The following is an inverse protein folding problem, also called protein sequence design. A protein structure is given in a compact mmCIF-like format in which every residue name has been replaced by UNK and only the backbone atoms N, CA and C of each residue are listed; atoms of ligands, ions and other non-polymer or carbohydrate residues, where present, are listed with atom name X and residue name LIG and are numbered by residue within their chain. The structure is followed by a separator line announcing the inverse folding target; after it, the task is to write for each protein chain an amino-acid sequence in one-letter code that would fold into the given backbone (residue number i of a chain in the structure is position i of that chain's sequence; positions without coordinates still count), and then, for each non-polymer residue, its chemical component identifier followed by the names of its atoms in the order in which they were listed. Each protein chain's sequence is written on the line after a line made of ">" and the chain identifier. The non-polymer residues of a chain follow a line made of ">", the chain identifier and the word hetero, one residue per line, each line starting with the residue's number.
data_IF_187377932137
#
_entry.id   IF_187377932137
#
_cell.length_a   1.000
_cell.length_b   1.000
_cell.length_c   1.000
_cell.angle_alpha   90.00
_cell.angle_beta   90.00
_cell.angle_gamma   90.00
#
_symmetry.space_group_name_H-M   'P 1'
#
loop_
_entity.id
_entity.type
_entity.pdbx_description
1 polymer ?
#
# COMPACT_ATOMS: atom_id res chain seq x y z
N UNK A 1 4.79 12.82 -20.53
CA UNK A 1 6.52 12.88 -20.94
C UNK A 1 6.98 11.38 -20.01
N UNK A 2 7.56 10.97 -18.93
CA UNK A 2 7.92 9.83 -18.45
C UNK A 2 7.48 8.55 -19.21
N UNK A 3 5.83 8.40 -19.18
CA UNK A 3 5.17 6.95 -19.88
C UNK A 3 5.35 7.60 -21.92
N UNK A 4 5.52 8.53 -21.98
CA UNK A 4 5.35 8.89 -23.81
C UNK A 4 6.77 8.70 -24.08
N UNK A 5 8.01 9.06 -23.17
CA UNK A 5 9.44 8.45 -23.26
C UNK A 5 9.57 7.19 -23.33
N UNK A 6 9.02 6.28 -22.76
CA UNK A 6 8.88 4.79 -22.83
C UNK A 6 8.07 4.31 -23.73
N UNK A 7 7.17 5.27 -24.65
CA UNK A 7 6.48 4.57 -26.15
C UNK A 7 5.23 3.97 -25.94
N UNK A 8 4.93 4.02 -24.28
CA UNK A 8 3.46 3.15 -23.76
C UNK A 8 2.36 4.14 -23.37
N UNK A 9 2.57 5.56 -23.47
CA UNK A 9 1.13 6.41 -23.83
C UNK A 9 0.13 6.11 -24.54
N UNK A 10 -0.99 5.48 -24.49
CA UNK A 10 -1.89 5.06 -24.92
C UNK A 10 -2.80 5.78 -24.45
N UNK A 11 -3.93 6.50 -25.73
CA UNK A 11 -5.32 7.18 -25.76
C UNK A 11 -5.65 6.93 -24.55
N UNK A 12 -6.10 5.75 -24.24
CA UNK A 12 -7.33 5.36 -23.17
C UNK A 12 -6.11 5.49 -21.94
N UNK A 13 -5.08 5.41 -21.82
CA UNK A 13 -4.47 5.67 -20.22
C UNK A 13 -4.05 7.25 -20.31
N UNK A 14 -4.04 7.89 -20.85
CA UNK A 14 -3.90 9.62 -21.56
C UNK A 14 -5.11 9.98 -20.74
N UNK A 15 -6.19 9.06 -20.93
CA UNK A 15 -7.60 9.79 -20.55
C UNK A 15 -7.68 9.46 -19.02
N UNK A 16 -7.40 8.22 -18.85
CA UNK A 16 -7.52 7.84 -17.30
C UNK A 16 -6.66 8.69 -16.37
N UNK A 17 -5.30 8.87 -16.94
CA UNK A 17 -4.34 10.12 -16.45
C UNK A 17 -5.39 11.70 -16.34
N UNK A 18 -6.15 11.86 -17.35
CA UNK A 18 -6.44 12.96 -16.95
C UNK A 18 -7.64 13.34 -16.10
N UNK A 19 -8.41 11.99 -15.93
CA UNK A 19 -9.59 11.43 -15.30
C UNK A 19 -9.33 11.40 -13.52
N UNK A 20 -7.96 10.93 -13.30
CA UNK A 20 -7.53 11.07 -11.90
C UNK A 20 -8.20 12.15 -11.38
N UNK A 21 -8.61 12.00 -10.14
CA UNK A 21 -9.47 13.06 -9.13
C UNK A 21 -8.12 13.35 -7.98
N UNK A 22 -7.59 12.25 -7.82
CA UNK A 22 -6.68 12.18 -6.55
C UNK A 22 -4.97 11.79 -7.07
N UNK A 23 -3.91 12.26 -6.21
CA UNK A 23 -2.59 12.11 -6.69
C UNK A 23 -2.76 10.57 -6.39
N UNK A 24 -3.50 10.10 -5.44
CA UNK A 24 -3.01 8.65 -5.36
C UNK A 24 -3.57 7.55 -6.56
N UNK A 25 -4.38 7.94 -7.22
CA UNK A 25 -5.56 7.49 -8.42
C UNK A 25 -4.30 7.54 -9.90
N UNK A 26 -3.39 8.65 -9.69
CA UNK A 26 -2.33 9.24 -10.68
C UNK A 26 -1.45 8.25 -10.30
N UNK A 27 -0.78 7.89 -9.60
CA UNK A 27 -0.05 7.06 -9.11
C UNK A 27 0.11 5.48 -8.87
N UNK A 28 -1.46 5.14 -8.37
CA UNK A 28 -1.61 4.06 -9.38
C UNK A 28 -1.81 3.85 -10.35
N UNK A 29 -1.84 4.87 -11.62
CA UNK A 29 -1.74 4.38 -12.61
C UNK A 29 -0.59 5.06 -13.57
N UNK A 30 0.45 5.18 -12.70
CA UNK A 30 1.69 5.82 -13.18
C UNK A 30 2.81 4.09 -12.73
N UNK A 31 2.27 3.51 -11.47
CA UNK A 31 3.43 2.48 -11.17
C UNK A 31 3.76 1.42 -11.74
N UNK A 32 3.25 1.03 -12.98
CA UNK A 32 3.32 0.01 -14.07
C UNK A 32 4.77 0.52 -14.64
N UNK A 33 4.52 1.43 -15.03
CA UNK A 33 5.95 2.62 -15.27
C UNK A 33 6.70 3.27 -14.48
N UNK A 34 6.77 3.19 -13.54
CA UNK A 34 7.50 3.93 -13.04
C UNK A 34 9.07 3.00 -12.67
N UNK A 35 10.49 3.24 -13.24
CA UNK A 35 11.49 2.68 -12.84
C UNK A 35 12.23 2.05 -11.59
N UNK A 36 11.60 0.32 -11.41
CA UNK A 36 11.64 -0.56 -10.35
C UNK A 36 13.30 -0.33 -9.88
N UNK A 37 13.90 -0.10 -9.14
CA UNK A 37 14.71 -1.01 -8.17
C UNK A 37 15.01 -2.13 -8.67
N UNK A 38 16.33 -3.00 -8.43
CA UNK A 38 16.29 -4.01 -8.32
C UNK A 38 15.46 -4.85 -7.53
N UNK A 39 14.26 -6.00 -7.91
CA UNK A 39 13.24 -6.78 -7.22
C UNK A 39 13.11 -8.35 -7.77
N UNK A 40 12.52 -9.16 -6.53
CA UNK A 40 12.80 -10.55 -7.20
C UNK A 40 12.18 -10.60 -8.73
N UNK A 41 10.93 -10.04 -8.98
CA UNK A 41 10.66 -9.89 -10.42
C UNK A 41 11.72 -9.54 -11.58
N UNK A 42 12.43 -8.53 -11.37
CA UNK A 42 13.38 -8.02 -12.19
C UNK A 42 14.57 -9.11 -12.41
N UNK A 43 14.86 -9.44 -11.29
CA UNK A 43 15.79 -10.82 -11.22
C UNK A 43 15.42 -12.25 -12.06
N UNK A 44 14.15 -12.18 -11.90
CA UNK A 44 13.51 -13.41 -12.80
C UNK A 44 13.83 -12.96 -13.62
N UNK A 45 12.49 -11.57 -14.43
CA UNK A 45 13.19 -11.27 -16.24
C UNK A 45 14.85 -11.38 -16.72
N UNK A 46 15.67 -11.12 -16.03
CA UNK A 46 16.63 -11.18 -16.13
C UNK A 46 17.60 -12.64 -16.87
N UNK A 47 16.85 -12.99 -15.96
CA UNK A 47 16.80 -15.05 -16.29
C UNK A 47 15.69 -15.13 -17.55
N UNK A 48 15.56 -14.32 -17.81
CA UNK A 48 14.58 -15.27 -19.28
C UNK A 48 13.16 -15.92 -18.27
N UNK A 49 12.34 -15.59 -17.34
CA UNK A 49 11.31 -16.17 -17.14
C UNK A 49 9.93 -15.62 -17.74
N UNK A 50 10.10 -14.08 -17.95
CA UNK A 50 9.01 -13.76 -18.87
C UNK A 50 7.68 -14.60 -19.23
N UNK A 51 8.54 -15.00 -20.48
CA UNK A 51 7.31 -15.82 -20.95
C UNK A 51 7.05 -17.07 -20.53
N UNK A 52 7.52 -17.60 -19.60
CA UNK A 52 6.83 -18.79 -18.54
C UNK A 52 5.82 -18.36 -17.91
N UNK A 53 5.83 -16.53 -17.25
CA UNK A 53 5.22 -16.01 -16.34
C UNK A 53 3.91 -15.90 -17.33
N UNK A 54 4.19 -15.21 -18.86
CA UNK A 54 2.99 -15.25 -19.46
C UNK A 54 2.39 -16.65 -19.83
N UNK A 55 2.60 -17.41 -19.99
CA UNK A 55 2.23 -18.37 -20.36
C UNK A 55 1.45 -19.02 -19.19
N UNK A 56 1.73 -19.21 -17.47
CA UNK A 56 1.01 -19.19 -16.83
C UNK A 56 0.02 -18.55 -16.55
N UNK A 57 -0.01 -16.86 -16.93
CA UNK A 57 -0.89 -16.39 -16.56
C UNK A 57 -1.94 -16.27 -17.18
N UNK A 58 -1.98 -16.92 -18.59
CA UNK A 58 -3.13 -17.11 -19.69
C UNK A 58 -3.71 -18.24 -19.29
N UNK A 59 -3.28 -19.06 -18.43
CA UNK A 59 -4.78 -19.85 -17.89
C UNK A 59 -5.32 -20.50 -18.72
N UNK A 60 -4.72 -21.29 -19.97
CA UNK A 60 -5.33 -22.12 -20.81
C UNK A 60 -5.72 -23.40 -20.42
N UNK A 61 -6.90 -23.53 -20.26
CA UNK A 61 -7.44 -24.91 -20.17
C UNK A 61 -6.87 -25.81 -21.22
N UNK A 62 -5.82 -26.13 -21.79
CA UNK A 62 -5.26 -26.50 -22.51
C UNK A 62 -3.59 -27.08 -22.18
N UNK A 63 -3.22 -26.21 -21.68
CA UNK A 63 -2.04 -25.54 -20.76
C UNK A 63 -1.26 -27.41 -20.17
N UNK A 64 -0.06 -27.11 -19.87
CA UNK A 64 0.28 -28.47 -19.43
C UNK A 64 0.53 -27.91 -17.73
N UNK A 65 0.63 -28.77 -17.00
CA UNK A 65 0.95 -28.11 -15.16
C UNK A 65 1.91 -27.16 -15.65
N UNK A 66 1.83 -26.14 -14.03
CA UNK A 66 2.88 -25.02 -14.52
C UNK A 66 4.74 -25.74 -14.02
N UNK A 67 4.82 -26.92 -13.40
CA UNK A 67 6.31 -27.20 -13.24
C UNK A 67 6.56 -28.08 -14.49
N UNK A 68 5.97 -28.62 -15.72
CA UNK A 68 6.28 -28.97 -16.70
C UNK A 68 6.28 -27.88 -17.98
N UNK A 69 5.32 -27.16 -17.46
CA UNK A 69 5.88 -25.45 -18.13
C UNK A 69 6.96 -24.99 -17.82
N UNK A 70 7.52 -24.66 -16.05
CA UNK A 70 8.69 -24.34 -15.89
C UNK A 70 10.27 -25.47 -16.48
N UNK A 71 10.00 -26.62 -16.23
CA UNK A 71 11.15 -27.72 -16.77
C UNK A 71 11.78 -27.31 -18.13
N UNK A 72 11.05 -26.31 -19.00
CA UNK A 72 11.29 -26.07 -19.74
C UNK A 72 12.57 -24.54 -19.80
N UNK A 73 12.73 -23.97 -19.40
CA UNK A 73 13.36 -22.93 -18.60
C UNK A 73 14.42 -23.06 -17.51
N UNK A 74 14.63 -24.50 -17.09
CA UNK A 74 15.89 -24.51 -16.60
C UNK A 74 17.24 -24.70 -16.97
N UNK A 75 17.96 -23.56 -16.61
CA UNK A 75 19.10 -23.40 -16.58
C UNK A 75 19.98 -22.62 -15.89
N UNK A 76 21.47 -23.46 -16.29
CA UNK A 76 22.56 -23.56 -15.28
C UNK A 76 23.37 -21.55 -15.57
N UNK A 77 23.41 -22.09 -16.97
CA UNK A 77 23.88 -20.35 -17.37
C UNK A 77 22.93 -18.95 -16.70
N UNK A 78 22.17 -19.41 -16.85
CA UNK A 78 20.76 -18.02 -16.50
C UNK A 78 20.68 -18.13 -14.74
N UNK A 79 21.17 -19.21 -14.18
CA UNK A 79 20.91 -19.31 -13.10
C UNK A 79 19.86 -19.77 -12.00
N UNK A 80 18.94 -20.70 -13.40
CA UNK A 80 17.84 -21.46 -12.99
C UNK A 80 18.14 -23.14 -12.77
N UNK A 81 18.06 -23.52 -11.59
CA UNK A 81 18.83 -24.70 -11.25
C UNK A 81 17.86 -26.19 -11.23
N UNK A 82 16.71 -25.34 -10.87
CA UNK A 82 15.25 -26.49 -11.27
C UNK A 82 14.09 -26.03 -11.42
N UNK A 83 12.74 -26.58 -11.89
CA UNK A 83 11.91 -26.55 -12.08
C UNK A 83 11.34 -25.39 -11.29
N UNK A 84 11.14 -25.58 -9.87
CA UNK A 84 10.77 -25.03 -8.71
C UNK A 84 11.35 -23.50 -8.82
N UNK A 85 12.78 -23.61 -8.95
CA UNK A 85 13.06 -22.07 -9.33
C UNK A 85 12.68 -21.12 -10.12
N UNK A 86 12.61 -22.02 -11.49
CA UNK A 86 11.76 -21.39 -12.92
C UNK A 86 10.32 -20.88 -12.04
N UNK A 87 9.40 -21.93 -11.66
CA UNK A 87 8.10 -21.73 -11.44
C UNK A 87 7.66 -20.14 -10.36
N UNK A 88 8.30 -20.32 -9.34
CA UNK A 88 8.60 -19.27 -8.61
C UNK A 88 9.41 -18.32 -8.55
N UNK A 89 10.05 -17.98 -9.61
CA UNK A 89 10.73 -16.58 -10.60
C UNK A 89 9.25 -16.36 -11.19
N UNK A 90 8.68 -17.28 -12.20
CA UNK A 90 7.68 -16.47 -13.09
C UNK A 90 6.67 -16.32 -11.96
N UNK A 91 6.41 -16.73 -10.71
CA UNK A 91 5.44 -16.33 -9.53
C UNK A 91 5.88 -15.69 -9.27
N UNK A 92 6.97 -14.97 -9.20
CA UNK A 92 7.66 -13.68 -8.77
C UNK A 92 7.17 -12.38 -9.91
N UNK A 93 7.32 -12.62 -10.93
CA UNK A 93 7.07 -11.63 -11.93
C UNK A 93 5.52 -11.48 -11.73
N UNK A 94 4.68 -12.63 -11.69
CA UNK A 94 3.34 -12.16 -11.48
C UNK A 94 2.73 -11.09 -10.66
N UNK A 95 3.35 -11.99 -9.28
CA UNK A 95 2.80 -11.11 -8.23
C UNK A 95 3.16 -9.54 -8.48
N UNK A 96 4.31 -8.87 -8.69
CA UNK A 96 4.47 -7.54 -9.25
C UNK A 96 3.61 -7.06 -10.19
N UNK A 97 3.19 -8.19 -11.43
CA UNK A 97 2.01 -7.50 -12.33
C UNK A 97 1.42 -7.48 -11.63
N UNK A 98 0.86 -8.41 -10.94
CA UNK A 98 -1.21 -7.96 -9.94
C UNK A 98 -0.90 -7.09 -9.12
N UNK A 99 0.78 -6.87 -8.65
CA UNK A 99 0.33 -5.79 -7.31
C UNK A 99 0.65 -4.19 -8.15
N UNK A 100 0.55 -4.28 -9.41
CA UNK A 100 0.20 -2.78 -10.24
C UNK A 100 -1.11 -2.86 -10.67
N UNK A 101 -2.30 -3.46 -10.66
CA UNK A 101 -3.32 -3.62 -10.72
C UNK A 101 -3.93 -2.62 -10.15
N UNK A 102 -4.16 -1.31 -10.55
CA UNK A 102 -4.55 -0.01 -10.61
C UNK A 102 -6.32 -0.25 -9.70
N UNK A 103 -7.14 -0.98 -10.70
CA UNK A 103 -8.65 -1.61 -10.16
C UNK A 103 -8.13 -2.33 -8.77
N UNK A 104 -7.68 -3.08 -9.01
CA UNK A 104 -7.69 -3.99 -7.42
C UNK A 104 -7.08 -3.21 -6.31
N UNK A 105 -6.03 -2.35 -6.35
CA UNK A 105 -6.02 -1.47 -5.56
C UNK A 105 -7.01 -0.78 -5.10
N UNK A 106 -7.68 0.48 -5.72
CA UNK A 106 -8.81 1.12 -5.96
C UNK A 106 -9.65 0.47 -4.66
N UNK A 107 -9.84 -0.89 -5.51
CA UNK A 107 -11.24 -1.80 -4.59
C UNK A 107 -10.62 -2.17 -2.96
N UNK A 108 -9.22 -2.52 -3.00
CA UNK A 108 -8.89 -2.76 -1.82
C UNK A 108 -8.28 -1.74 -0.85
N UNK A 109 -9.05 -0.64 -1.05
CA UNK A 109 -8.56 0.94 -0.40
C UNK A 109 -10.22 1.20 -0.13
N UNK A 110 -10.75 1.36 -0.49
CA UNK A 110 -11.93 1.44 -0.07
C UNK A 110 -12.01 0.26 0.65
N UNK A 111 -12.41 -0.80 0.83
CA UNK A 111 -12.84 -1.72 1.19
C UNK A 111 -11.88 -1.56 2.67
N UNK A 112 -10.69 -1.40 2.48
CA UNK A 112 -9.71 -1.70 3.77
C UNK A 112 -10.36 -0.20 4.45
N UNK A 113 -10.66 1.04 4.08
CA UNK A 113 -11.08 1.85 4.65
C UNK A 113 -12.61 1.63 5.32
N UNK A 114 -13.34 1.18 4.70
CA UNK A 114 -14.81 0.72 5.21
C UNK A 114 -14.67 -0.09 6.22
N UNK A 115 -14.05 -1.16 6.67
CA UNK A 115 -14.19 -2.58 7.36
C UNK A 115 -12.86 -2.62 8.13
N UNK A 116 -11.89 -1.99 7.69
CA UNK A 116 -10.46 -1.96 8.27
C UNK A 116 -10.51 -1.34 10.20
N UNK A 117 -9.48 -1.42 10.73
CA UNK A 117 -9.57 -0.93 11.83
C UNK A 117 -7.77 -0.53 12.05
N UNK A 118 -7.63 0.90 12.63
CA UNK A 118 -6.69 0.90 13.33
C UNK A 118 -5.69 0.03 14.82
N UNK A 119 -4.83 -0.50 15.07
CA UNK A 119 -4.53 -0.98 16.08
C UNK A 119 -2.82 -0.25 16.30
N UNK A 120 -3.20 -0.12 17.59
CA UNK A 120 -2.19 -0.22 18.73
C UNK A 120 -1.71 -1.14 19.56
N UNK A 121 -0.11 -1.57 19.57
CA UNK A 121 0.12 -2.06 20.59
C UNK A 121 1.18 -2.07 21.50
N UNK A 122 1.23 -2.19 22.96
CA UNK A 122 2.48 -1.40 23.09
C UNK A 122 3.47 -2.37 23.40
N UNK A 123 5.11 -1.42 23.03
CA UNK A 123 6.41 -1.86 23.12
C UNK A 123 7.10 -2.56 24.38
N UNK A 124 6.50 -1.56 25.68
CA UNK A 124 7.29 -1.70 26.18
C UNK A 124 6.43 -2.04 27.77
N UNK A 125 6.96 -2.74 29.00
CA UNK A 125 5.90 -2.55 30.46
C UNK A 125 5.35 -1.29 30.60
N UNK A 126 6.34 0.04 30.66
CA UNK A 126 5.52 1.23 31.32
C UNK A 126 5.11 2.42 29.71
N UNK A 127 4.13 2.71 29.47
CA UNK A 127 3.71 3.52 28.32
C UNK A 127 3.01 4.60 28.62
N UNK A 128 3.48 4.79 29.96
CA UNK A 128 3.24 6.56 30.95
C UNK A 128 1.32 7.10 29.87
N UNK A 129 1.68 8.27 29.65
CA UNK A 129 0.96 9.05 28.62
C UNK A 129 0.04 7.46 27.67
N UNK A 130 0.53 6.87 27.23
CA UNK A 130 -0.52 6.14 26.32
C UNK A 130 -0.61 4.89 26.83
N UNK A 131 -0.31 4.28 27.88
CA UNK A 131 -1.46 3.18 28.71
C UNK A 131 -2.91 2.63 27.85
N UNK A 132 -3.71 3.45 27.37
CA UNK A 132 -5.02 3.84 26.95
C UNK A 132 -4.69 3.27 25.21
N UNK A 133 -3.61 2.83 25.18
CA UNK A 133 -3.23 2.74 23.64
C UNK A 133 -2.28 1.21 23.64
N UNK A 134 -2.37 0.94 24.72
CA UNK A 134 -1.69 -1.19 24.67
C UNK A 134 -1.85 -1.87 24.33
N UNK A 135 -3.38 -2.16 23.97
CA UNK A 135 -4.10 -3.12 23.13
C UNK A 135 -5.29 -2.53 22.53
N UNK A 136 -4.87 -1.29 21.71
CA UNK A 136 -5.87 -0.67 20.90
C UNK A 136 -5.99 -0.76 19.89
N UNK A 137 -7.86 -1.00 19.13
CA UNK A 137 -8.29 -1.34 17.99
C UNK A 137 -9.55 -0.23 17.96
N UNK A 138 -10.11 0.49 16.92
CA UNK A 138 -10.73 1.03 16.33
C UNK A 138 -11.31 1.32 15.04
N UNK A 139 -12.56 1.10 14.65
CA UNK A 139 -12.68 1.45 12.97
C UNK A 139 -12.22 2.47 12.35
N UNK A 140 -11.36 2.32 11.24
CA UNK A 140 -10.56 3.33 10.36
C UNK A 140 -11.88 4.84 9.73
N UNK A 141 -13.11 4.04 9.83
CA UNK A 141 -13.94 5.10 9.89
C UNK A 141 -14.34 6.38 10.93
N UNK A 142 -14.15 5.70 12.22
CA UNK A 142 -14.83 6.46 13.16
C UNK A 142 -13.62 6.78 14.05
N UNK A 143 -12.32 6.16 13.93
CA UNK A 143 -12.00 6.79 14.66
C UNK A 143 -11.52 8.56 14.51
N UNK A 144 -11.05 8.67 15.91
CA UNK A 144 -10.95 10.39 16.39
C UNK A 144 -9.48 10.90 15.80
N UNK A 145 -9.45 12.10 14.72
CA UNK A 145 -8.13 12.58 14.67
C UNK A 145 -7.14 12.58 15.73
N UNK A 146 -7.38 13.25 17.15
CA UNK A 146 -6.19 12.98 18.31
C UNK A 146 -5.95 12.10 18.44
N UNK A 147 -6.67 10.67 18.42
CA UNK A 147 -6.02 9.57 18.94
C UNK A 147 -4.98 8.79 17.35
N UNK A 148 -5.52 9.23 16.22
CA UNK A 148 -4.72 9.25 15.61
C UNK A 148 -3.10 9.42 15.49
N UNK A 149 -3.32 10.72 15.96
CA UNK A 149 -2.27 11.72 16.10
C UNK A 149 -1.25 11.35 17.73
N UNK A 150 -2.20 10.72 18.61
CA UNK A 150 -1.83 10.74 19.78
C UNK A 150 -0.57 9.09 19.28
N UNK A 151 -1.01 8.52 18.74
CA UNK A 151 -0.65 7.26 18.52
C UNK A 151 0.65 7.04 17.44
N UNK A 152 0.68 8.07 16.67
CA UNK A 152 1.62 8.24 15.62
C UNK A 152 2.86 8.82 16.68
N UNK A 153 2.72 9.37 17.61
CA UNK A 153 3.36 10.49 18.98
C UNK A 153 4.46 9.13 19.39
N UNK A 154 3.12 8.30 19.76
CA UNK A 154 3.73 7.27 20.53
C UNK A 154 4.68 6.36 20.21
N UNK A 155 4.46 6.04 18.73
CA UNK A 155 5.02 5.34 17.64
C UNK A 155 6.06 5.31 17.45
N UNK A 156 6.23 7.48 17.19
CA UNK A 156 7.79 8.48 17.04
C UNK A 156 8.76 7.96 18.23
N UNK A 157 7.83 7.95 19.44
CA UNK A 157 8.35 7.71 20.65
C UNK A 157 8.91 6.55 20.99
N UNK A 158 9.08 5.42 20.16
CA UNK A 158 9.09 4.03 20.32
C UNK A 158 8.08 3.20 21.54
N UNK A 159 6.94 4.01 21.53
CA UNK A 159 6.23 3.17 22.45
C UNK A 159 5.40 2.13 22.23
N UNK A 160 5.12 2.35 21.13
CA UNK A 160 3.70 1.74 20.85
C UNK A 160 4.49 1.12 19.06
N UNK A 161 3.30 0.73 18.92
CA UNK A 161 3.44 -0.08 17.11
C UNK A 161 2.13 0.07 16.85
N UNK A 162 2.45 1.02 15.89
CA UNK A 162 0.72 0.92 15.28
C UNK A 162 0.54 0.12 13.60
N UNK A 163 -0.67 -0.03 13.58
CA UNK A 163 -0.89 -0.60 12.00
C UNK A 163 -2.48 -0.60 11.68
N UNK A 164 -2.62 -1.19 10.48
CA UNK A 164 -4.14 -1.53 10.12
C UNK A 164 -4.30 -3.13 10.13
N UNK A 165 -5.36 -3.06 11.06
CA UNK A 165 -6.12 -4.76 10.61
C UNK A 165 -7.10 -4.90 9.49
N UNK A 166 -7.08 -5.67 8.73
CA UNK A 166 -7.70 -6.11 7.65
C UNK A 166 -7.96 -7.91 7.87
N UNK A 167 -9.14 -7.83 7.50
CA UNK A 167 -9.49 -9.31 6.62
C UNK A 167 -8.53 -10.06 5.72
N UNK A 168 -7.55 -10.49 6.13
CA UNK A 168 -6.28 -11.33 5.20
C UNK A 168 -7.24 -11.99 4.06
N UNK A 169 -8.12 -12.92 4.20
CA UNK A 169 -8.66 -13.98 3.22
C UNK A 169 -9.75 -12.68 2.12
N UNK A 170 -10.35 -12.13 2.83
CA UNK A 170 -10.84 -11.43 1.96
C UNK A 170 -10.09 -10.49 0.84
N UNK A 171 -9.07 -10.06 1.79
CA UNK A 171 -8.13 -9.25 0.98
C UNK A 171 -7.49 -9.73 -0.43
N UNK A 172 -6.81 -11.05 -0.22
CA UNK A 172 -6.72 -12.02 -1.18
C UNK A 172 -7.43 -12.51 -1.86
N UNK A 173 -8.74 -12.88 -1.42
CA UNK A 173 -9.75 -13.36 -2.49
C UNK A 173 -10.03 -12.33 -3.08
N UNK A 174 -9.87 -10.82 -2.95
CA UNK A 174 -10.31 -9.62 -3.72
C UNK A 174 -9.17 -9.44 -4.66
N UNK A 175 -7.92 -9.30 -4.76
CA UNK A 175 -6.60 -9.64 -5.23
C UNK A 175 -6.77 -10.99 -6.28
N UNK A 176 -7.21 -12.02 -5.69
CA UNK A 176 -7.14 -13.52 -6.91
C UNK A 176 -8.64 -13.29 -7.41
N UNK A 177 -9.85 -12.95 -7.05
CA UNK A 177 -11.04 -12.32 -8.37
C UNK A 177 -10.72 -11.83 -9.38
N UNK A 178 -9.77 -11.06 -9.45
CA UNK A 178 -9.17 -9.87 -10.61
C UNK A 178 -8.58 -11.01 -11.74
N UNK A 179 -7.85 -11.65 -11.18
CA UNK A 179 -6.56 -12.56 -11.86
C UNK A 179 -7.13 -13.89 -12.50
N UNK A 180 -7.45 -14.61 -11.04
CA UNK A 180 -7.53 -16.32 -11.19
C UNK A 180 -8.67 -16.74 -12.48
N UNK A 181 -8.52 -17.66 -12.95
CA UNK A 181 -9.71 -17.91 -14.21
C UNK A 181 -9.49 -19.18 -13.67
N UNK A 182 -11.14 -19.87 -13.55
CA UNK A 182 -10.95 -21.53 -13.11
C UNK A 182 -10.96 -22.59 -14.54
N UNK A 183 -10.70 -23.80 -14.43
CA UNK A 183 -10.18 -24.85 -14.74
C UNK A 183 -9.20 -25.01 -15.73
N UNK A 184 -7.89 -24.14 -15.41
CA UNK A 184 -6.55 -24.35 -15.72
C UNK A 184 -5.82 -25.17 -14.55
N UNK A 185 -4.59 -25.68 -15.63
CA UNK A 185 -4.17 -26.40 -14.25
C UNK A 185 -2.88 -25.12 -13.61
N UNK A 186 -2.80 -23.99 -14.02
CA UNK A 186 -2.01 -22.57 -13.51
C UNK A 186 -3.03 -22.29 -12.83
N UNK A 187 -4.07 -22.67 -12.21
CA UNK A 187 -5.23 -21.70 -11.86
C UNK A 187 -4.53 -21.46 -10.36
N UNK A 188 -3.92 -22.46 -9.84
CA UNK A 188 -3.17 -22.76 -8.25
C UNK A 188 -1.74 -21.79 -8.29
N UNK A 189 -1.07 -21.89 -9.58
CA UNK A 189 -0.06 -21.02 -9.35
C UNK A 189 -0.09 -18.97 -9.38
N UNK A 190 -1.30 -18.82 -10.06
CA UNK A 190 -1.68 -17.52 -10.47
C UNK A 190 -2.03 -17.16 -8.99
N UNK A 191 -3.14 -18.43 -8.07
CA UNK A 191 -3.62 -17.70 -6.91
C UNK A 191 -2.73 -17.55 -5.57
N UNK A 192 -1.49 -18.41 -6.31
CA UNK A 192 -0.50 -18.19 -4.80
C UNK A 192 0.27 -16.93 -5.75
N UNK A 193 0.77 -16.55 -6.55
CA UNK A 193 1.25 -15.38 -6.86
C UNK A 193 -0.06 -13.96 -6.77
N UNK A 194 -0.93 -14.47 -6.76
CA UNK A 194 -2.16 -13.24 -6.36
C UNK A 194 -1.97 -13.00 -4.62
N UNK A 195 -2.19 -14.27 -4.08
CA UNK A 195 -1.63 -14.34 -2.30
C UNK A 195 -0.34 -13.48 -1.77
N UNK A 196 0.70 -13.87 -3.05
CA UNK A 196 1.72 -13.16 -2.19
C UNK A 196 1.89 -11.76 -2.82
N UNK A 197 1.33 -11.81 -3.89
CA UNK A 197 1.27 -9.82 -4.23
C UNK A 197 0.59 -9.28 -3.11
N UNK A 198 -0.69 -9.33 -2.46
CA UNK A 198 -1.46 -9.15 -2.12
C UNK A 198 -0.72 -8.92 -0.28
N UNK A 199 0.06 -9.86 0.20
CA UNK A 199 0.40 -10.24 1.65
C UNK A 199 1.98 -9.36 1.51
N UNK A 200 2.42 -9.28 0.26
CA UNK A 200 3.87 -8.86 0.32
C UNK A 200 4.16 -7.04 -0.26
N UNK A 201 3.00 -7.36 -1.05
CA UNK A 201 3.04 -5.93 -1.88
C UNK A 201 1.95 -4.74 -1.74
N UNK A 202 0.68 -5.58 -1.65
CA UNK A 202 -0.28 -4.88 -2.10
C UNK A 202 -0.69 -3.89 -0.42
N UNK A 203 -0.65 -5.17 0.13
CA UNK A 203 -1.38 -4.51 1.72
C UNK A 203 -0.21 -3.70 2.53
N UNK A 204 0.97 -3.81 2.23
CA UNK A 204 1.38 -3.09 3.36
C UNK A 204 1.34 -1.96 2.87
N UNK A 205 1.53 -1.44 1.22
CA UNK A 205 1.16 -0.29 0.79
C UNK A 205 -0.08 0.28 0.85
N UNK A 206 -0.95 -0.14 0.90
CA UNK A 206 -2.52 0.40 1.61
C UNK A 206 -2.42 0.73 2.50
N UNK A 207 -2.04 0.24 3.17
CA UNK A 207 -1.86 0.09 4.85
C UNK A 207 -1.16 1.54 5.50
N UNK A 208 -0.40 1.68 4.58
CA UNK A 208 0.98 3.16 4.75
C UNK A 208 -0.01 4.36 3.94
N UNK A 209 -0.50 4.01 3.38
CA UNK A 209 -1.45 4.96 2.43
C UNK A 209 -2.73 5.55 3.43
N UNK A 210 -3.58 4.30 3.91
CA UNK A 210 -4.69 4.49 4.72
C UNK A 210 -3.83 5.44 5.96
N UNK A 211 -3.30 5.02 6.79
CA UNK A 211 -2.28 5.73 7.67
C UNK A 211 -2.45 7.19 7.47
N UNK A 212 -1.48 7.14 5.99
CA UNK A 212 -1.22 9.04 5.80
C UNK A 212 -2.35 9.76 5.40
N UNK A 213 -3.45 9.07 5.05
CA UNK A 213 -4.66 9.78 4.85
C UNK A 213 -5.31 10.33 6.31
N UNK A 214 -5.44 9.00 6.99
CA UNK A 214 -6.03 9.21 8.16
C UNK A 214 -5.08 10.14 9.31
N UNK A 215 -3.87 10.60 8.85
CA UNK A 215 -2.93 11.22 9.42
C UNK A 215 -3.18 12.85 8.94
N UNK A 216 -3.09 13.18 7.69
CA UNK A 216 -3.38 14.15 6.83
C UNK A 216 -4.90 14.73 7.32
N UNK A 217 -5.69 13.94 7.50
CA UNK A 217 -7.37 14.45 7.75
C UNK A 217 -6.97 15.03 9.48
N UNK A 218 -6.59 14.65 10.58
CA UNK A 218 -6.25 14.90 11.63
C UNK A 218 -5.76 16.07 11.79
N UNK A 219 -3.95 16.04 11.02
CA UNK A 219 -3.65 17.37 11.18
C UNK A 219 -4.69 18.62 10.82
N UNK A 220 -5.29 18.71 9.91
CA UNK A 220 -5.70 19.35 9.01
C UNK A 220 -7.14 19.64 9.99
N UNK A 221 -7.53 19.34 11.05
CA UNK A 221 -8.56 19.34 11.92
C UNK A 221 -7.86 19.82 13.09
N UNK A 222 -6.73 19.18 13.24
CA UNK A 222 -6.24 19.96 14.45
C UNK A 222 -5.56 21.26 14.43
N UNK A 223 -5.19 21.62 13.23
CA UNK A 223 -4.91 23.20 12.81
C UNK A 223 -5.87 24.51 12.82
N UNK A 224 -7.30 23.45 12.12
CA UNK A 224 -8.09 23.95 12.29
C UNK A 224 -8.64 24.46 13.97
N UNK A 225 -8.51 24.11 14.54
CA UNK A 225 -8.93 23.83 16.03
C UNK A 225 -7.90 25.04 16.36
N UNK A 226 -6.68 24.68 16.58
CA UNK A 226 -5.95 25.71 16.87
C UNK A 226 -5.89 27.02 16.43
N UNK A 227 -6.56 27.22 15.16
CA UNK A 227 -5.92 28.39 14.22
C UNK A 227 -7.51 29.67 14.97
N UNK A 228 -8.61 28.33 15.34
CA UNK A 228 -9.31 29.13 16.05
C UNK A 228 -9.24 29.58 17.38
N UNK A 229 -8.75 28.99 18.34
CA UNK A 229 -8.25 29.29 19.66
C UNK A 229 -7.26 30.58 19.64
N UNK A 230 -6.34 30.02 19.09
CA UNK A 230 -5.61 31.50 18.53
C UNK A 230 -5.96 32.55 18.23
N UNK A 231 -6.71 32.64 17.05
CA UNK A 231 -7.90 33.53 17.22
C UNK A 231 -8.24 34.31 18.06
N UNK A 232 -9.23 33.82 18.72
CA UNK A 232 -9.88 33.78 20.11
C UNK A 232 -8.69 34.47 21.03
N UNK A 233 -7.76 34.04 21.31
CA UNK A 233 -6.64 34.92 21.75
C UNK A 233 -6.45 36.19 21.88
N UNK A 234 -5.80 36.00 20.35
CA UNK A 234 -5.12 37.33 19.60
C UNK A 234 -6.34 38.47 19.49
N UNK A 235 -7.43 38.09 19.86
CA UNK A 235 -8.23 39.01 19.66
C UNK A 235 -9.54 39.10 21.04
N UNK A 236 -8.27 39.05 21.91
CA UNK A 236 -9.04 39.80 23.88
C UNK A 236 -8.88 40.90 23.42
N UNK A 237 -9.94 41.50 24.20
CA UNK A 237 -9.71 43.10 24.53
C UNK A 237 -8.82 43.53 25.37
N UNK A 238 -7.98 44.77 25.10
CA UNK A 238 -6.73 44.83 25.40
C UNK A 238 -6.94 45.24 26.85
N UNK A 239 -5.99 45.29 27.92
CA UNK A 239 -6.39 45.59 29.00
C UNK A 239 -6.38 47.24 29.52
N UNK A 240 -7.41 48.00 29.40
CA UNK A 240 -7.74 49.28 30.15
C UNK A 240 -6.62 49.48 30.93
N UNK A 241 -6.06 51.00 30.73
CA UNK A 241 -5.49 51.58 31.96
C UNK A 241 -3.84 51.07 32.19
N UNK A 242 -3.78 50.11 31.18
CA UNK A 242 -2.32 49.29 31.73
C UNK A 242 -1.36 49.28 30.39
N UNK A 243 0.11 49.43 30.91
CA UNK A 243 0.83 49.64 29.77
C UNK A 243 1.56 48.47 29.77
N UNK A 244 1.47 47.57 28.68
CA UNK A 244 1.85 46.30 28.30
C UNK A 244 3.30 46.42 27.69
N UNK A 245 4.47 45.50 28.33
CA UNK A 245 5.91 45.24 27.73
C UNK A 245 5.63 44.29 27.03
N UNK A 246 5.69 43.84 26.04
CA UNK A 246 5.92 42.18 25.07
C UNK A 246 7.21 42.17 25.34
N UNK A 247 8.26 41.20 25.50
CA UNK A 247 9.13 40.64 25.38
C UNK A 247 9.47 39.29 24.68
N UNK A 248 10.23 39.31 23.47
CA UNK A 248 10.32 38.18 22.70
C UNK A 248 11.87 37.69 23.12
N UNK A 249 12.03 36.66 23.65
CA UNK A 249 13.37 36.10 23.56
C UNK A 249 14.24 35.96 21.90
N UNK A 250 13.34 35.90 21.03
CA UNK A 250 13.98 35.51 19.94
C UNK A 250 14.86 33.94 20.39
N UNK A 251 15.33 33.30 19.14
CA UNK A 251 15.89 32.11 18.81
C UNK A 251 17.45 32.61 19.18
#
# INVERSE_FOLDING_TARGET
>A
AAIEEQGKLTEELAAALDAAATLTELEDLYRPYRPKRKTRASVARDKGLQPLADAIYAQDKRSPAPLDLAAAYVSEERGVATAEDALQGAQDILAEQISDDAGVRRRLRVVCMANGELTAAGTQEDLGVYEMYREFREPLRKIAGHRVLAINRGEREGLLKAGVAFDREKGAAITASAHVKEGSLCTEAVRAAAEDAYDRLIFPSIERELRNELTEQADEAAIKVFSLNLRHLLMQPPVKGKVALGLDPGY
#
